data_IF_368738639279
#
_entry.id   IF_368738639279
#
_cell.length_a   1.000
_cell.length_b   1.000
_cell.length_c   1.000
_cell.angle_alpha   90.00
_cell.angle_beta   90.00
_cell.angle_gamma   90.00
#
_symmetry.space_group_name_H-M   'P 1'
#
loop_
_entity.id
_entity.type
_entity.pdbx_description
1 polymer ?
#
# COMPACT_ATOMS: atom_id res chain seq x y z
N UNK A 1 -6.22 132.77 63.68
CA UNK A 1 -5.19 133.18 63.51
C UNK A 1 -4.48 132.84 62.15
N UNK A 2 -3.99 133.32 61.60
CA UNK A 2 -3.15 134.04 60.24
C UNK A 2 -2.95 132.46 58.96
N UNK A 3 -3.49 133.14 57.97
CA UNK A 3 -2.93 133.46 56.63
C UNK A 3 -2.06 132.26 56.03
N UNK A 4 -2.58 131.54 55.17
CA UNK A 4 -2.25 131.82 53.08
C UNK A 4 -0.33 131.22 53.13
N UNK A 5 -0.77 130.09 52.01
CA UNK A 5 0.35 130.23 50.59
C UNK A 5 -0.17 129.07 50.17
N UNK A 6 0.04 129.77 48.60
CA UNK A 6 -0.52 128.93 47.18
C UNK A 6 0.84 127.47 47.05
N UNK A 7 0.15 126.34 46.29
CA UNK A 7 0.03 126.79 45.10
C UNK A 7 -0.64 124.88 44.31
N UNK A 8 -1.06 124.95 43.08
CA UNK A 8 -0.94 124.27 41.71
C UNK A 8 -1.29 122.68 42.36
N UNK A 9 -2.12 122.56 41.75
CA UNK A 9 -2.71 121.39 39.92
C UNK A 9 -1.61 120.17 40.01
N UNK A 10 -3.09 119.54 39.89
CA UNK A 10 -3.15 117.96 39.01
C UNK A 10 -3.81 117.08 39.17
N UNK A 11 -5.40 117.10 38.76
CA UNK A 11 -6.62 116.16 38.99
C UNK A 11 -6.39 115.34 37.59
N UNK A 12 -6.91 114.32 38.31
CA UNK A 12 -7.87 113.05 37.69
C UNK A 12 -7.18 112.91 36.31
N UNK A 13 -6.18 111.63 35.79
CA UNK A 13 -5.90 111.00 35.28
C UNK A 13 -5.31 109.66 35.30
N UNK A 14 -6.17 108.60 36.56
CA UNK A 14 -5.50 107.28 36.84
C UNK A 14 -6.17 106.16 36.98
N UNK A 15 -7.65 106.75 36.75
CA UNK A 15 -8.97 106.37 37.06
C UNK A 15 -10.14 105.58 35.94
N UNK A 16 -9.22 105.91 34.83
CA UNK A 16 -10.57 105.42 33.85
C UNK A 16 -9.97 104.56 32.83
N UNK A 17 -8.62 103.78 32.72
CA UNK A 17 -8.14 102.78 32.34
C UNK A 17 -8.36 101.13 32.29
N UNK A 18 -8.79 100.84 33.55
CA UNK A 18 -9.47 99.34 34.35
C UNK A 18 -10.76 99.16 33.17
N UNK A 19 -11.83 99.84 33.34
CA UNK A 19 -12.88 99.58 32.69
C UNK A 19 -13.26 99.67 31.36
N UNK A 20 -11.90 99.44 30.33
CA UNK A 20 -11.63 99.62 28.59
C UNK A 20 -11.27 98.11 28.84
N UNK A 21 -10.98 97.18 29.44
CA UNK A 21 -10.06 95.54 29.11
C UNK A 21 -11.40 94.71 29.34
N UNK A 22 -12.57 95.14 30.02
CA UNK A 22 -13.59 94.30 30.16
C UNK A 22 -14.67 93.90 29.17
N UNK A 23 -13.77 94.30 27.99
CA UNK A 23 -14.96 93.66 26.52
C UNK A 23 -14.48 92.72 26.03
N UNK A 24 -15.69 91.92 26.20
CA UNK A 24 -15.61 90.57 25.33
C UNK A 24 -15.55 90.69 23.71
N UNK A 25 -14.17 90.98 22.75
CA UNK A 25 -13.60 91.45 21.41
C UNK A 25 -15.17 90.52 20.84
N UNK A 26 -15.66 91.56 19.65
CA UNK A 26 -16.66 90.92 19.02
C UNK A 26 -15.97 89.53 18.29
N UNK A 27 -14.67 89.60 17.84
CA UNK A 27 -13.82 88.51 17.43
C UNK A 27 -14.17 86.92 17.68
N UNK A 28 -14.20 87.46 19.41
CA UNK A 28 -14.05 85.83 20.51
C UNK A 28 -15.29 85.54 20.18
N UNK A 29 -16.48 85.99 19.91
CA UNK A 29 -17.95 85.67 19.64
C UNK A 29 -18.17 84.79 18.65
N UNK A 30 -17.31 85.41 17.29
CA UNK A 30 -17.47 85.13 16.23
C UNK A 30 -16.44 83.46 16.16
N UNK A 31 -15.49 83.79 16.89
CA UNK A 31 -14.67 82.22 17.38
C UNK A 31 -15.79 81.30 17.98
N UNK A 32 -16.30 81.72 19.36
CA UNK A 32 -17.14 80.70 19.41
C UNK A 32 -18.07 80.35 18.61
N UNK A 33 -18.83 80.89 17.71
CA UNK A 33 -19.84 80.50 17.06
C UNK A 33 -19.51 79.47 15.88
N UNK A 34 -18.34 79.66 15.29
CA UNK A 34 -17.50 78.90 14.51
C UNK A 34 -17.32 77.99 14.81
N UNK A 35 -16.64 77.54 16.48
CA UNK A 35 -15.95 76.42 17.24
C UNK A 35 -17.86 75.51 17.44
N UNK A 36 -18.94 76.17 18.15
CA UNK A 36 -19.85 75.97 18.34
C UNK A 36 -20.25 75.08 17.13
N UNK A 37 -20.59 75.88 15.51
CA UNK A 37 -20.79 75.20 14.67
C UNK A 37 -19.87 73.92 14.19
N UNK A 38 -18.88 74.41 14.78
CA UNK A 38 -18.33 73.12 14.18
C UNK A 38 -18.33 72.08 14.41
N UNK A 39 -18.51 72.10 15.98
CA UNK A 39 -18.58 71.26 17.03
C UNK A 39 -19.77 70.46 16.80
N UNK A 40 -21.23 71.16 16.43
CA UNK A 40 -22.44 71.34 16.18
C UNK A 40 -22.28 70.18 14.80
N UNK A 41 -21.62 70.23 13.75
CA UNK A 41 -21.61 69.65 12.86
C UNK A 41 -20.84 68.09 12.78
N UNK A 42 -19.71 68.29 13.48
CA UNK A 42 -18.92 67.18 14.90
C UNK A 42 -19.94 65.90 15.12
N UNK A 43 -20.66 67.00 16.16
CA UNK A 43 -22.01 65.96 16.63
C UNK A 43 -22.78 65.63 15.35
N UNK A 44 -23.58 66.01 14.53
CA UNK A 44 -24.14 65.71 13.60
C UNK A 44 -23.30 64.25 13.30
N UNK A 45 -22.20 64.71 12.56
CA UNK A 45 -21.58 63.39 11.54
C UNK A 45 -21.39 62.12 12.58
N UNK A 46 -21.35 62.14 13.85
CA UNK A 46 -21.57 60.72 14.40
C UNK A 46 -22.43 60.23 14.36
N UNK A 47 -23.68 61.17 13.79
CA UNK A 47 -25.06 59.79 13.78
C UNK A 47 -25.34 59.25 12.28
N UNK A 48 -24.02 59.72 11.55
CA UNK A 48 -24.20 59.19 9.64
C UNK A 48 -24.48 57.87 9.86
N UNK A 49 -24.72 57.24 8.84
CA UNK A 49 -24.53 55.65 8.66
C UNK A 49 -23.09 55.14 7.89
N UNK A 50 -22.26 54.72 8.95
CA UNK A 50 -20.91 54.05 8.35
C UNK A 50 -20.95 52.45 8.24
N UNK A 51 -20.65 52.25 6.94
CA UNK A 51 -20.21 51.17 6.57
C UNK A 51 -19.34 50.33 6.86
N UNK A 52 -19.14 49.39 7.99
CA UNK A 52 -17.99 48.51 8.61
C UNK A 52 -17.62 47.64 7.38
N UNK A 53 -16.22 47.71 7.68
CA UNK A 53 -15.44 46.84 6.69
C UNK A 53 -14.17 46.04 7.47
N UNK A 54 -13.62 44.93 7.39
CA UNK A 54 -12.67 43.77 7.51
C UNK A 54 -12.33 44.00 6.73
N UNK A 55 -10.89 44.12 7.01
CA UNK A 55 -9.93 44.38 5.47
C UNK A 55 -9.04 43.13 5.74
N UNK A 56 -8.69 42.40 4.83
CA UNK A 56 -7.86 41.00 4.31
C UNK A 56 -7.30 41.05 3.76
N UNK A 57 -5.46 40.78 4.18
CA UNK A 57 -4.53 40.81 3.31
C UNK A 57 -4.50 39.26 2.86
N UNK A 58 -3.66 38.36 1.43
CA UNK A 58 -3.80 37.49 1.31
C UNK A 58 -3.04 37.46 -0.11
N UNK A 59 -3.12 36.06 -0.41
CA UNK A 59 -2.67 35.41 -1.95
C UNK A 59 -3.16 34.60 -2.55
N UNK A 60 -3.32 34.99 -3.98
CA UNK A 60 -4.15 34.02 -4.33
C UNK A 60 -3.97 32.41 -4.90
N UNK A 61 -4.63 31.25 -4.52
CA UNK A 61 -3.87 29.93 -4.44
C UNK A 61 -5.25 29.45 -5.42
N UNK A 62 -4.81 27.54 -4.89
CA UNK A 62 -6.16 26.85 -5.87
C UNK A 62 -6.79 26.51 -4.81
N UNK A 63 -7.78 26.22 -5.02
CA UNK A 63 -9.40 25.88 -3.92
C UNK A 63 -9.07 24.52 -3.94
N UNK A 64 -9.07 24.01 -5.19
CA UNK A 64 -8.91 22.67 -4.50
C UNK A 64 -6.88 21.91 -4.10
N UNK A 65 -6.65 20.98 -3.52
CA UNK A 65 -5.01 20.49 -3.29
C UNK A 65 -4.65 20.66 -4.41
N UNK A 66 -5.56 19.45 -5.68
CA UNK A 66 -4.62 18.82 -6.67
C UNK A 66 -4.56 20.05 -8.10
N UNK A 67 -5.28 21.24 -7.65
CA UNK A 67 -4.97 22.16 -8.42
C UNK A 67 -3.76 23.24 -7.93
N UNK A 68 -3.34 23.10 -6.59
CA UNK A 68 -2.24 23.78 -6.35
C UNK A 68 -0.56 23.23 -7.11
N UNK A 69 0.55 24.20 -7.42
CA UNK A 69 1.77 23.29 -7.61
C UNK A 69 2.27 22.15 -7.17
N UNK A 70 2.25 21.46 -7.94
CA UNK A 70 2.54 19.87 -7.68
C UNK A 70 4.12 19.86 -8.11
N UNK A 71 4.95 19.36 -6.92
CA UNK A 71 6.50 19.21 -7.03
C UNK A 71 6.51 17.58 -7.75
N UNK A 72 6.68 17.04 -8.86
CA UNK A 72 7.63 16.16 -9.19
C UNK A 72 8.97 15.74 -8.51
N UNK A 73 9.02 14.56 -8.15
CA UNK A 73 10.19 13.96 -7.46
C UNK A 73 10.57 12.88 -8.34
N UNK A 74 11.59 12.43 -7.79
CA UNK A 74 12.93 11.54 -8.29
C UNK A 74 12.25 9.73 -7.65
N UNK A 75 11.34 9.34 -8.21
CA UNK A 75 11.05 8.05 -7.46
C UNK A 75 12.56 6.98 -7.21
N UNK A 76 13.31 7.30 -8.02
CA UNK A 76 14.33 6.34 -7.73
C UNK A 76 15.81 7.45 -8.29
N UNK A 77 16.68 6.80 -7.11
CA UNK A 77 18.44 7.60 -6.85
C UNK A 77 18.73 7.41 -8.24
N UNK A 78 19.04 8.53 -9.15
CA UNK A 78 19.49 8.52 -10.40
C UNK A 78 20.95 9.74 -10.95
N UNK A 79 21.49 9.83 -12.00
CA UNK A 79 21.69 10.65 -12.87
C UNK A 79 21.59 11.33 -13.54
N UNK A 80 21.07 12.59 -13.72
CA UNK A 80 20.28 13.06 -14.77
C UNK A 80 21.00 13.38 -15.88
N UNK A 81 20.74 12.67 -17.19
CA UNK A 81 21.36 12.14 -18.61
C UNK A 81 20.60 13.52 -19.14
N UNK A 82 19.45 14.04 -19.37
CA UNK A 82 19.13 14.73 -20.32
C UNK A 82 17.64 15.52 -19.79
N UNK A 83 17.31 16.80 -20.28
CA UNK A 83 16.20 17.51 -20.07
C UNK A 83 15.54 17.70 -20.88
N UNK A 84 13.93 17.08 -21.24
CA UNK A 84 13.36 16.84 -22.52
C UNK A 84 12.06 18.46 -22.61
N UNK A 85 11.83 18.98 -21.24
CA UNK A 85 11.08 20.33 -21.63
C UNK A 85 11.72 21.46 -20.82
N UNK A 86 11.55 22.98 -21.00
CA UNK A 86 12.16 23.76 -20.48
C UNK A 86 11.35 24.66 -20.16
N UNK A 87 11.77 25.35 -18.47
CA UNK A 87 10.42 26.10 -17.72
C UNK A 87 9.71 27.13 -18.82
N UNK A 88 8.74 26.97 -18.25
CA UNK A 88 7.30 27.75 -18.60
C UNK A 88 6.75 27.25 -20.29
N UNK A 89 7.18 25.71 -20.52
CA UNK A 89 6.72 25.15 -21.19
C UNK A 89 5.66 24.11 -21.33
N UNK A 90 4.59 23.82 -21.97
CA UNK A 90 3.14 23.30 -21.76
C UNK A 90 3.52 22.05 -22.07
N UNK A 91 2.99 20.98 -20.66
CA UNK A 91 2.93 19.37 -20.90
C UNK A 91 1.98 19.24 -20.68
N UNK A 92 1.55 17.26 -21.39
CA UNK A 92 0.52 16.73 -21.03
C UNK A 92 0.88 16.00 -20.24
N UNK A 93 -0.31 15.43 -19.12
CA UNK A 93 0.14 13.95 -18.22
C UNK A 93 0.47 12.66 -19.39
N UNK A 94 1.98 12.20 -18.34
CA UNK A 94 2.77 11.23 -19.04
C UNK A 94 3.65 12.23 -19.85
N UNK A 95 3.80 13.05 -20.25
CA UNK A 95 5.16 13.15 -20.84
C UNK A 95 6.52 13.31 -20.36
N UNK A 96 7.62 13.20 -21.30
CA UNK A 96 9.08 13.42 -20.12
C UNK A 96 9.55 14.45 -19.76
N UNK A 97 9.29 14.51 -18.40
CA UNK A 97 10.69 15.74 -18.53
C UNK A 97 11.53 16.01 -18.04
N UNK A 98 12.28 14.68 -17.53
CA UNK A 98 13.81 14.06 -17.65
C UNK A 98 14.20 12.67 -17.76
N UNK A 99 15.26 12.36 -17.96
CA UNK A 99 15.97 10.90 -18.39
C UNK A 99 17.03 10.64 -17.14
N UNK A 100 16.63 9.46 -16.50
CA UNK A 100 17.89 9.19 -15.12
C UNK A 100 18.79 8.31 -15.64
N UNK A 101 19.57 8.37 -15.41
CA UNK A 101 20.57 6.92 -15.33
C UNK A 101 20.83 6.55 -13.93
N UNK A 102 20.77 5.36 -13.95
CA UNK A 102 21.02 4.05 -12.95
C UNK A 102 22.35 4.65 -12.68
N UNK A 103 22.38 4.26 -11.01
CA UNK A 103 23.63 4.50 -10.60
C UNK A 103 24.24 3.41 -9.40
N UNK A 104 22.96 2.56 -9.18
CA UNK A 104 22.88 1.49 -7.82
C UNK A 104 23.50 0.51 -8.73
N UNK A 105 25.46 -0.03 -8.19
CA UNK A 105 25.56 -1.43 -9.13
C UNK A 105 25.08 -2.54 -9.27
N UNK A 106 23.62 -2.37 -8.20
CA UNK A 106 22.53 -3.71 -8.86
C UNK A 106 22.15 -3.89 -9.89
N UNK A 107 22.19 -2.48 -10.72
CA UNK A 107 21.19 -2.05 -11.93
C UNK A 107 21.98 -1.62 -13.04
N UNK A 108 23.27 -1.44 -12.71
CA UNK A 108 24.27 -0.96 -13.86
C UNK A 108 24.35 -1.80 -15.42
N UNK A 109 23.62 -3.00 -15.05
CA UNK A 109 23.85 -4.16 -16.47
C UNK A 109 22.92 -3.72 -17.38
N UNK A 110 23.27 -3.35 -18.69
CA UNK A 110 22.43 -2.69 -19.62
C UNK A 110 20.73 -3.53 -20.13
N UNK A 111 21.31 -4.78 -19.80
CA UNK A 111 20.64 -6.05 -20.67
C UNK A 111 20.11 -7.16 -19.40
N UNK A 112 20.25 -5.75 -17.92
CA UNK A 112 19.80 -6.83 -16.59
C UNK A 112 18.24 -7.89 -16.99
N UNK A 113 17.40 -6.80 -17.36
CA UNK A 113 16.03 -7.27 -18.11
C UNK A 113 16.05 -8.86 -18.78
N UNK A 114 16.65 -8.71 -19.27
CA UNK A 114 16.69 -9.91 -21.00
C UNK A 114 17.54 -10.86 -19.99
N UNK A 115 18.95 -10.80 -19.14
CA UNK A 115 19.77 -11.26 -18.46
C UNK A 115 18.97 -12.27 -17.31
N UNK A 116 17.57 -11.35 -16.49
CA UNK A 116 16.58 -12.39 -15.37
C UNK A 116 15.74 -13.15 -16.30
N UNK A 117 15.58 -12.57 -17.65
CA UNK A 117 14.28 -13.39 -18.38
C UNK A 117 14.49 -14.64 -18.92
N UNK A 118 16.03 -14.51 -19.31
CA UNK A 118 16.62 -15.59 -19.52
C UNK A 118 16.40 -16.86 -18.54
N UNK A 119 17.23 -16.20 -17.45
CA UNK A 119 17.82 -17.19 -16.45
C UNK A 119 16.39 -17.34 -15.29
N UNK A 120 14.87 -16.54 -15.49
CA UNK A 120 13.88 -17.29 -15.05
C UNK A 120 13.47 -18.58 -15.85
N UNK A 121 13.58 -18.30 -17.56
CA UNK A 121 13.12 -18.94 -18.45
C UNK A 121 14.07 -20.66 -18.17
N UNK A 122 15.05 -20.52 -18.35
CA UNK A 122 16.42 -21.56 -17.96
C UNK A 122 15.48 -22.29 -16.36
N UNK A 123 15.34 -21.30 -15.44
CA UNK A 123 14.61 -22.23 -13.87
C UNK A 123 13.40 -22.82 -14.08
N UNK A 124 12.47 -22.10 -14.71
CA UNK A 124 11.61 -22.73 -15.02
C UNK A 124 11.30 -23.93 -15.98
N UNK A 125 12.20 -23.85 -17.08
CA UNK A 125 12.73 -25.16 -17.85
C UNK A 125 12.88 -26.06 -16.91
N UNK A 126 13.92 -25.76 -16.29
CA UNK A 126 14.50 -27.18 -14.77
C UNK A 126 13.34 -27.38 -14.10
N UNK A 127 12.40 -26.68 -13.63
CA UNK A 127 11.52 -27.08 -12.82
C UNK A 127 10.86 -28.00 -13.61
N UNK A 128 10.33 -27.86 -14.90
CA UNK A 128 9.31 -28.35 -15.73
C UNK A 128 10.12 -29.96 -15.86
N UNK A 129 11.21 -29.72 -16.45
CA UNK A 129 12.24 -31.28 -16.33
C UNK A 129 12.39 -31.81 -15.14
N UNK A 130 12.50 -31.61 -14.30
CA UNK A 130 12.53 -32.03 -12.86
C UNK A 130 11.01 -32.86 -12.08
N UNK A 131 9.91 -31.88 -12.39
CA UNK A 131 8.74 -32.34 -12.65
C UNK A 131 8.56 -33.30 -13.28
N UNK A 132 8.38 -33.92 -14.16
CA UNK A 132 8.75 -34.66 -15.58
C UNK A 132 9.75 -35.90 -14.72
N UNK A 133 10.49 -35.76 -14.34
CA UNK A 133 11.16 -36.83 -13.84
C UNK A 133 10.34 -37.29 -12.40
N UNK A 134 9.92 -36.02 -11.48
CA UNK A 134 9.42 -37.32 -10.41
C UNK A 134 8.33 -37.72 -10.79
N UNK A 135 7.08 -37.47 -12.14
CA UNK A 135 5.88 -38.28 -12.64
C UNK A 135 6.86 -39.76 -12.92
N UNK A 136 7.40 -39.74 -13.94
CA UNK A 136 8.44 -41.05 -14.27
C UNK A 136 8.76 -41.70 -13.22
N UNK A 137 9.60 -40.98 -12.10
CA UNK A 137 9.56 -42.20 -11.04
C UNK A 137 8.33 -42.98 -10.00
N UNK A 138 7.50 -42.12 -9.50
CA UNK A 138 5.93 -42.22 -9.54
C UNK A 138 5.35 -43.25 -10.74
N UNK A 139 5.65 -43.08 -12.44
CA UNK A 139 5.11 -44.65 -12.58
C UNK A 139 6.21 -45.75 -12.56
N UNK A 140 7.32 -45.64 -12.28
CA UNK A 140 8.55 -46.83 -12.16
C UNK A 140 7.96 -47.36 -10.70
N UNK A 141 7.50 -46.69 -9.56
CA UNK A 141 7.21 -47.24 -8.83
C UNK A 141 5.75 -47.90 -8.73
N UNK A 142 5.16 -47.17 -9.38
CA UNK A 142 3.59 -48.17 -9.65
C UNK A 142 4.09 -49.64 -10.66
N UNK A 143 5.03 -49.42 -11.19
CA UNK A 143 5.36 -50.75 -12.16
C UNK A 143 6.12 -51.61 -11.22
N UNK A 144 7.04 -51.28 -10.00
CA UNK A 144 7.30 -51.90 -9.02
C UNK A 144 5.83 -52.77 -8.15
N UNK A 145 5.49 -52.49 -7.80
CA UNK A 145 4.42 -52.68 -7.15
C UNK A 145 3.36 -53.91 -7.91
N UNK A 146 3.02 -53.50 -9.56
CA UNK A 146 2.73 -54.39 -10.13
C UNK A 146 3.48 -55.64 -10.25
N UNK A 147 4.61 -55.33 -10.51
CA UNK A 147 6.06 -56.34 -10.93
C UNK A 147 5.70 -56.87 -9.66
N UNK A 148 5.70 -56.33 -8.08
CA UNK A 148 6.02 -57.54 -6.81
C UNK A 148 4.52 -58.78 -6.80
N UNK A 149 3.25 -58.32 -7.01
CA UNK A 149 1.96 -59.07 -7.42
C UNK A 149 2.20 -60.52 -8.12
N UNK A 150 2.93 -59.85 -9.45
CA UNK A 150 2.61 -61.02 -9.92
C UNK A 150 3.97 -61.90 -10.00
N UNK A 151 5.25 -61.28 -9.50
CA UNK A 151 6.05 -61.85 -8.98
C UNK A 151 5.51 -62.78 -7.48
N UNK A 152 4.80 -62.42 -7.02
CA UNK A 152 4.37 -63.26 -6.01
C UNK A 152 3.19 -64.77 -6.28
N UNK A 153 2.60 -64.40 -6.96
CA UNK A 153 1.35 -64.98 -7.69
C UNK A 153 2.30 -66.40 -8.14
N UNK A 154 3.49 -66.50 -9.19
CA UNK A 154 4.59 -67.30 -9.68
C UNK A 154 5.26 -67.98 -8.90
N UNK A 155 5.69 -67.05 -7.78
CA UNK A 155 6.46 -67.84 -6.65
C UNK A 155 5.06 -68.64 -5.12
N UNK A 156 3.79 -67.93 -5.19
CA UNK A 156 3.10 -68.88 -4.17
C UNK A 156 2.70 -69.82 -5.44
N UNK A 157 2.58 -70.12 -6.81
CA UNK A 157 2.26 -71.04 -7.58
C UNK A 157 3.37 -72.00 -7.90
N UNK A 158 4.87 -71.56 -7.38
CA UNK A 158 6.07 -72.47 -7.32
C UNK A 158 6.10 -73.54 -5.85
N UNK A 159 5.36 -72.68 -4.53
CA UNK A 159 5.32 -73.54 -3.93
C UNK A 159 4.16 -74.38 -3.38
N UNK A 160 2.99 -74.15 -4.19
CA UNK A 160 1.92 -75.26 -4.41
C UNK A 160 2.41 -76.43 -5.20
N UNK A 161 3.26 -76.03 -6.64
CA UNK A 161 3.62 -76.92 -7.54
C UNK A 161 4.53 -77.89 -6.56
N UNK A 162 5.47 -77.14 -5.62
CA UNK A 162 6.34 -78.50 -4.66
C UNK A 162 5.50 -79.33 -3.82
N UNK A 163 4.55 -78.55 -3.13
CA UNK A 163 3.67 -78.98 -2.18
C UNK A 163 3.09 -80.26 -2.93
N UNK A 164 2.46 -80.28 -3.70
CA UNK A 164 1.64 -81.47 -4.32
C UNK A 164 2.78 -82.23 -4.94
N UNK A 165 3.52 -82.20 -5.43
CA UNK A 165 5.49 -82.90 -5.78
C UNK A 165 5.69 -83.94 -4.24
N UNK A 166 5.68 -83.17 -3.25
CA UNK A 166 6.02 -83.80 -2.03
C UNK A 166 5.30 -85.16 -1.82
N UNK A 167 3.68 -84.40 -1.97
CA UNK A 167 2.39 -85.27 -1.31
C UNK A 167 2.48 -86.19 -2.19
N UNK A 168 2.90 -86.25 -3.71
CA UNK A 168 3.42 -87.77 -4.39
C UNK A 168 4.14 -88.42 -3.96
N UNK A 169 5.21 -87.52 -3.99
CA UNK A 169 6.53 -88.43 -3.14
C UNK A 169 5.94 -89.18 -1.73
N UNK A 170 5.45 -88.39 -0.69
CA UNK A 170 4.97 -89.12 0.54
C UNK A 170 3.96 -90.21 -0.24
N UNK A 171 3.39 -90.59 -0.71
CA UNK A 171 2.16 -91.17 -0.97
C UNK A 171 2.70 -92.70 -1.67
N UNK A 172 3.96 -92.60 -2.40
CA UNK A 172 5.24 -93.41 -3.50
C UNK A 172 5.48 -94.06 -2.00
N UNK A 173 6.55 -93.47 -1.37
CA UNK A 173 7.20 -93.88 0.07
C UNK A 173 6.22 -95.00 1.00
N UNK A 174 4.75 -94.15 1.48
CA UNK A 174 3.94 -95.47 1.71
C UNK A 174 3.83 -96.54 1.35
N UNK A 175 3.50 -96.39 0.28
CA UNK A 175 2.68 -97.51 -0.80
C UNK A 175 4.47 -98.70 -0.47
N UNK A 176 5.53 -98.27 -0.53
CA UNK A 176 6.65 -98.69 -0.57
C UNK A 176 6.96 -99.50 0.82
N UNK A 177 6.63 -98.63 1.67
CA UNK A 177 6.27 -99.41 3.30
C UNK A 177 5.66 -100.17 3.53
N UNK A 178 4.84 -100.77 2.66
CA UNK A 178 3.44 -101.49 2.52
C UNK A 178 4.52 -102.65 1.98
N UNK A 179 5.09 -102.39 0.59
CA UNK A 179 5.66 -103.92 0.10
C UNK A 179 6.83 -104.08 0.72
N UNK A 180 7.45 -103.16 1.57
CA UNK A 180 8.61 -103.96 2.51
C UNK A 180 7.87 -104.87 3.73
N UNK A 181 6.83 -104.42 3.94
CA UNK A 181 6.36 -105.25 4.85
C UNK A 181 5.97 -107.10 4.36
N UNK A 182 4.79 -106.46 3.29
CA UNK A 182 4.83 -108.02 2.87
C UNK A 182 5.89 -108.55 2.55
N UNK A 183 7.33 -107.86 1.73
CA UNK A 183 8.36 -108.53 1.62
C UNK A 183 9.16 -109.59 2.74
N UNK A 184 9.20 -109.05 3.54
CA UNK A 184 9.65 -109.46 5.39
C UNK A 184 8.83 -110.16 5.83
N UNK A 185 7.12 -110.69 5.77
CA UNK A 185 6.45 -111.30 6.12
C UNK A 185 7.01 -112.94 4.88
N UNK A 186 6.79 -112.41 3.54
CA UNK A 186 7.06 -113.49 3.33
C UNK A 186 8.39 -114.10 3.33
N UNK A 187 9.70 -113.31 3.90
CA UNK A 187 11.31 -113.81 4.07
C UNK A 187 10.88 -114.58 5.26
N UNK A 188 10.39 -114.38 6.29
CA UNK A 188 9.85 -114.99 7.63
C UNK A 188 9.37 -116.27 7.33
N UNK A 189 8.10 -116.48 6.65
CA UNK A 189 7.91 -117.57 6.26
C UNK A 189 8.68 -118.57 5.56
N UNK A 190 9.17 -118.10 4.71
CA UNK A 190 9.85 -119.19 3.80
C UNK A 190 11.23 -119.42 4.44
N UNK A 191 11.91 -118.57 5.29
CA UNK A 191 12.91 -118.96 6.20
C UNK A 191 12.35 -120.10 7.18
N UNK A 192 11.21 -120.09 7.91
CA UNK A 192 10.67 -120.82 9.01
C UNK A 192 10.47 -122.44 8.03
N UNK A 193 9.60 -122.45 6.89
CA UNK A 193 9.87 -123.38 6.38
C UNK A 193 10.64 -124.29 5.88
N UNK A 194 11.78 -123.20 5.47
CA UNK A 194 13.31 -123.77 5.28
C UNK A 194 14.00 -124.48 6.10
N UNK A 195 13.83 -123.86 7.01
CA UNK A 195 14.07 -124.94 8.71
C UNK A 195 13.58 -126.17 8.78
N UNK A 196 11.88 -126.00 8.27
CA UNK A 196 11.39 -127.24 8.65
C UNK A 196 11.35 -128.66 7.43
N UNK A 197 12.79 -128.28 6.33
CA UNK A 197 12.92 -128.70 5.60
C UNK A 197 11.70 -129.05 4.26
N UNK A 198 10.64 -128.03 4.46
CA UNK A 198 9.58 -127.89 3.34
C UNK A 198 10.00 -127.38 2.14
N UNK A 199 11.11 -126.56 2.08
CA UNK A 199 11.42 -125.75 0.87
C UNK A 199 12.86 -125.68 0.68
N UNK A 200 13.56 -125.38 -0.99
CA UNK A 200 15.11 -125.42 -1.26
C UNK A 200 15.67 -123.98 -0.74
N UNK A 201 17.07 -123.93 -0.37
CA UNK A 201 17.50 -123.11 -0.26
C UNK A 201 17.67 -121.85 -1.19
N UNK A 202 17.39 -122.08 -2.55
CA UNK A 202 17.63 -121.41 -3.57
C UNK A 202 16.18 -120.35 -3.34
N UNK A 203 14.88 -120.51 -3.57
CA UNK A 203 13.67 -120.25 -2.52
C UNK A 203 13.80 -119.23 -1.99
N UNK A 204 14.59 -119.81 -0.40
CA UNK A 204 15.04 -119.00 0.90
C UNK A 204 15.69 -117.67 0.02
N UNK A 205 16.65 -117.92 -0.91
CA UNK A 205 17.81 -116.83 -1.39
C UNK A 205 17.02 -115.47 -2.22
N UNK A 206 16.01 -116.11 -3.07
CA UNK A 206 15.26 -115.61 -3.94
C UNK A 206 14.26 -114.48 -3.06
N UNK A 207 14.21 -115.21 -1.90
CA UNK A 207 12.78 -114.45 -1.01
C UNK A 207 13.86 -113.37 -0.52
N UNK A 208 15.17 -113.40 0.20
CA UNK A 208 16.25 -112.91 0.68
C UNK A 208 16.69 -111.56 -0.17
N UNK A 209 16.77 -112.02 -1.44
CA UNK A 209 16.94 -110.66 -2.93
C UNK A 209 15.79 -109.68 -2.47
N UNK A 210 14.67 -110.56 -2.47
CA UNK A 210 13.31 -109.81 -2.89
C UNK A 210 13.48 -108.95 -1.23
N UNK A 211 13.76 -108.97 -0.95
CA UNK A 211 13.58 -107.74 0.55
C UNK A 211 14.33 -107.00 0.69
N UNK A 212 15.84 -107.63 0.08
CA UNK A 212 16.77 -106.32 -0.04
C UNK A 212 16.73 -105.56 -1.11
N UNK A 213 15.91 -106.18 -2.26
CA UNK A 213 15.60 -104.78 -3.44
C UNK A 213 14.45 -103.99 -2.85
N UNK A 214 13.14 -104.39 -2.08
CA UNK A 214 12.37 -103.36 -1.70
C UNK A 214 13.12 -102.54 -0.48
N UNK A 215 14.11 -102.56 0.52
CA UNK A 215 14.71 -102.25 1.47
C UNK A 215 15.50 -100.86 0.75
N UNK A 216 16.26 -101.31 -0.38
CA UNK A 216 16.59 -100.26 -1.33
C UNK A 216 16.17 -99.33 -2.12
N UNK A 217 15.08 -99.97 -2.32
CA UNK A 217 13.78 -99.21 -2.80
C UNK A 217 13.31 -98.13 -1.75
N UNK A 218 12.81 -98.44 -0.54
CA UNK A 218 12.52 -97.59 0.38
C UNK A 218 13.89 -96.69 0.86
N UNK A 219 14.84 -96.65 0.98
CA UNK A 219 15.57 -95.70 1.17
C UNK A 219 16.13 -94.63 -0.21
N UNK A 220 15.47 -95.09 -1.34
CA UNK A 220 15.66 -94.39 -2.41
C UNK A 220 14.43 -93.44 -2.45
N UNK A 221 13.64 -93.92 -2.10
CA UNK A 221 12.26 -92.62 -1.65
C UNK A 221 12.31 -91.92 -0.91
N UNK A 222 13.03 -92.40 0.57
CA UNK A 222 13.01 -91.55 1.58
C UNK A 222 13.60 -90.19 1.26
N UNK A 223 15.02 -90.97 0.82
CA UNK A 223 15.79 -89.33 0.56
C UNK A 223 15.12 -88.96 -0.77
N UNK A 224 14.38 -89.49 -1.66
CA UNK A 224 13.59 -88.86 -2.73
C UNK A 224 12.69 -87.94 -2.13
N UNK A 225 11.67 -87.92 -0.63
CA UNK A 225 11.01 -86.74 0.13
C UNK A 225 11.86 -86.10 0.71
N UNK A 226 12.45 -86.72 1.06
CA UNK A 226 13.47 -85.48 1.92
C UNK A 226 14.00 -84.25 0.52
N UNK A 227 14.41 -84.88 0.15
CA UNK A 227 15.14 -84.01 -1.29
C UNK A 227 13.81 -82.73 -1.74
N UNK A 228 12.75 -83.27 -2.00
CA UNK A 228 11.35 -83.13 -2.13
C UNK A 228 10.81 -81.72 -0.96
N UNK A 229 10.98 -82.05 0.19
CA UNK A 229 11.05 -81.64 1.28
C UNK A 229 11.43 -80.21 1.34
N UNK A 230 13.22 -80.38 1.18
CA UNK A 230 14.34 -79.49 0.92
C UNK A 230 13.83 -78.45 0.10
N UNK A 231 13.22 -78.91 -0.94
CA UNK A 231 13.35 -77.83 -2.44
C UNK A 231 11.71 -76.84 -2.13
N UNK A 232 10.34 -77.73 -1.28
CA UNK A 232 9.56 -76.84 -0.68
C UNK A 232 9.79 -75.61 0.32
N UNK A 233 11.17 -75.99 1.23
CA UNK A 233 11.49 -75.06 2.40
C UNK A 233 12.19 -74.27 1.48
N UNK A 234 12.91 -74.39 0.23
CA UNK A 234 13.75 -73.41 -0.52
C UNK A 234 12.75 -72.50 -1.12
N UNK A 235 11.63 -73.12 -2.07
CA UNK A 235 11.02 -72.24 -2.40
C UNK A 235 9.79 -71.39 -1.71
N UNK A 236 9.31 -71.68 -0.44
CA UNK A 236 8.67 -70.75 0.66
C UNK A 236 10.37 -69.85 0.94
N UNK A 237 11.15 -69.88 1.33
CA UNK A 237 12.39 -69.03 1.64
C UNK A 237 12.73 -68.04 0.73
N UNK A 238 12.25 -68.70 -1.05
CA UNK A 238 12.25 -67.64 -2.08
C UNK A 238 11.05 -66.70 -2.07
N UNK A 239 9.86 -66.92 -1.74
CA UNK A 239 8.88 -66.46 -1.99
C UNK A 239 8.91 -65.39 -0.70
N UNK A 240 9.26 -65.85 0.24
CA UNK A 240 9.42 -64.85 1.22
C UNK A 240 11.05 -63.45 1.18
N UNK A 241 11.51 -64.02 0.49
CA UNK A 241 12.78 -63.00 -0.20
C UNK A 241 12.26 -62.35 -1.12
N UNK A 242 11.36 -62.82 -1.98
CA UNK A 242 10.82 -62.13 -3.04
C UNK A 242 10.56 -60.83 -2.52
N UNK A 243 9.11 -60.62 -1.71
CA UNK A 243 8.48 -59.77 -0.48
C UNK A 243 9.66 -58.60 0.02
N UNK A 244 10.63 -58.87 0.53
CA UNK A 244 11.85 -57.97 1.02
C UNK A 244 12.44 -57.23 -0.16
N UNK A 245 12.63 -57.50 -1.18
CA UNK A 245 13.76 -57.22 -2.30
C UNK A 245 12.65 -56.58 -2.75
N UNK A 246 11.50 -56.85 -3.12
CA UNK A 246 10.54 -55.81 -3.44
C UNK A 246 10.25 -54.67 -2.74
N UNK A 247 10.25 -54.63 -1.68
CA UNK A 247 9.88 -53.82 -0.59
C UNK A 247 11.15 -52.56 -0.40
N UNK A 248 12.30 -53.34 -0.16
CA UNK A 248 13.47 -52.63 -0.69
C UNK A 248 13.58 -51.84 -1.60
N UNK A 249 13.51 -52.25 -2.67
CA UNK A 249 13.61 -51.41 -4.33
C UNK A 249 11.70 -50.44 -3.84
N UNK A 250 10.85 -50.81 -3.92
CA UNK A 250 10.02 -49.51 -3.54
C UNK A 250 10.51 -48.56 -2.58
N UNK A 251 10.54 -48.72 -1.40
CA UNK A 251 11.68 -47.54 -0.32
C UNK A 251 12.36 -46.70 -0.99
N UNK A 252 13.60 -47.34 -1.46
CA UNK A 252 14.66 -46.84 -2.16
C UNK A 252 13.87 -45.82 -3.30
N UNK A 253 13.09 -46.41 -4.34
CA UNK A 253 12.14 -45.26 -5.14
C UNK A 253 11.26 -43.98 -4.88
N UNK A 254 10.91 -44.62 -3.47
CA UNK A 254 9.70 -43.87 -2.80
C UNK A 254 10.88 -42.53 -2.17
N UNK A 255 12.47 -42.92 -1.73
CA UNK A 255 12.77 -41.70 -0.96
C UNK A 255 13.26 -41.21 -2.42
N UNK A 256 13.58 -41.57 -3.19
CA UNK A 256 14.17 -40.79 -4.45
C UNK A 256 12.97 -39.81 -4.82
N UNK A 257 11.62 -40.59 -4.93
CA UNK A 257 10.75 -39.44 -5.29
C UNK A 257 10.31 -38.16 -4.61
N UNK A 258 10.82 -38.53 -2.85
CA UNK A 258 10.66 -37.69 -1.75
C UNK A 258 12.09 -36.94 -2.24
N UNK A 259 12.56 -36.66 -1.96
CA UNK A 259 14.16 -35.90 -2.60
C UNK A 259 13.77 -34.90 -3.76
N UNK A 260 13.57 -35.85 -5.47
CA UNK A 260 12.99 -34.94 -6.24
C UNK A 260 11.89 -34.08 -6.12
N UNK A 261 10.80 -34.62 -5.42
CA UNK A 261 9.94 -33.48 -5.14
C UNK A 261 9.98 -32.45 -4.12
N UNK A 262 11.01 -32.48 -3.26
CA UNK A 262 11.60 -31.52 -2.46
C UNK A 262 12.30 -30.75 -3.05
N UNK A 263 13.37 -31.64 -3.90
CA UNK A 263 13.99 -30.42 -4.97
C UNK A 263 12.79 -29.66 -6.03
N UNK A 264 12.11 -30.11 -6.37
CA UNK A 264 11.06 -29.09 -7.35
C UNK A 264 10.64 -27.94 -6.60
N UNK A 265 10.19 -28.38 -5.40
CA UNK A 265 9.32 -26.83 -4.54
C UNK A 265 10.63 -25.93 -4.01
N UNK A 266 11.75 -26.45 -3.87
CA UNK A 266 13.13 -25.95 -3.41
C UNK A 266 13.19 -24.57 -5.58
N UNK A 267 13.34 -25.71 -6.36
CA UNK A 267 13.32 -24.85 -7.49
C UNK A 267 12.14 -24.24 -7.96
N UNK A 268 10.96 -24.28 -7.66
CA UNK A 268 9.71 -23.32 -7.58
C UNK A 268 9.76 -22.55 -7.09
N UNK A 269 10.59 -22.19 -5.61
CA UNK A 269 10.86 -20.88 -4.82
C UNK A 269 11.64 -20.33 -5.39
N UNK A 270 12.88 -20.87 -6.17
CA UNK A 270 13.92 -19.65 -6.67
C UNK A 270 13.20 -18.99 -7.66
N UNK A 271 12.36 -19.85 -8.47
CA UNK A 271 11.23 -19.07 -9.96
C UNK A 271 10.53 -18.09 -9.44
N UNK A 272 9.79 -18.02 -8.35
CA UNK A 272 9.00 -17.31 -7.79
C UNK A 272 9.31 -16.03 -7.31
N UNK A 273 11.44 -16.04 -6.44
CA UNK A 273 12.11 -15.23 -6.05
C UNK A 273 12.46 -14.44 -7.59
N UNK A 274 13.39 -15.23 -8.39
CA UNK A 274 13.31 -14.47 -10.02
C UNK A 274 11.97 -13.70 -10.61
N UNK A 275 11.11 -14.22 -10.37
CA UNK A 275 10.02 -13.54 -10.72
C UNK A 275 9.74 -12.28 -10.56
N UNK A 276 9.93 -12.30 -9.24
CA UNK A 276 9.70 -10.73 -8.13
C UNK A 276 10.56 -10.30 -8.52
N UNK A 277 11.68 -10.21 -8.75
CA UNK A 277 13.03 -9.40 -9.13
C UNK A 277 12.82 -8.79 -10.57
N UNK A 278 12.73 -10.17 -11.48
CA UNK A 278 12.32 -9.26 -13.08
C UNK A 278 11.26 -8.46 -12.88
N UNK A 279 10.09 -8.31 -12.24
CA UNK A 279 8.53 -7.45 -12.09
C UNK A 279 9.18 -6.47 -11.46
N UNK A 280 9.88 -6.38 -10.36
CA UNK A 280 9.96 -5.19 -9.43
C UNK A 280 11.47 -4.18 -10.41
N UNK A 281 12.64 -5.00 -11.36
CA UNK A 281 13.52 -4.64 -12.17
C UNK A 281 12.53 -3.50 -13.44
N UNK A 282 11.59 -4.62 -13.63
CA UNK A 282 10.83 -3.81 -15.23
C UNK A 282 10.02 -2.90 -14.46
N UNK A 283 9.53 -2.48 -13.56
CA UNK A 283 9.05 -1.23 -13.18
C UNK A 283 10.24 -0.71 -12.56
N UNK A 284 11.06 -0.92 -12.29
CA UNK A 284 12.21 0.18 -12.01
C UNK A 284 12.51 0.50 -13.29
N UNK A 285 12.37 0.36 -13.67
CA UNK A 285 13.36 0.89 -15.06
C UNK A 285 12.27 1.97 -16.25
N UNK A 286 10.97 1.67 -15.71
CA UNK A 286 9.92 2.68 -15.84
C UNK A 286 10.06 4.19 -15.52
N UNK A 287 10.89 4.24 -14.31
CA UNK A 287 11.15 5.54 -13.30
C UNK A 287 12.53 5.92 -13.81
N UNK A 288 12.72 5.70 -14.99
CA UNK A 288 14.10 6.27 -15.64
C UNK A 288 13.64 7.39 -16.51
N UNK A 289 12.73 7.40 -16.91
CA UNK A 289 12.08 9.03 -17.17
C UNK A 289 11.04 9.25 -16.50
N UNK A 290 11.31 10.20 -15.86
CA UNK A 290 10.36 11.21 -15.11
C UNK A 290 9.18 11.75 -15.94
N UNK A 291 8.08 11.07 -15.41
CA UNK A 291 6.68 11.46 -16.25
C UNK A 291 6.35 13.35 -15.16
N UNK A 292 5.44 13.63 -16.27
CA UNK A 292 4.53 14.61 -15.65
C UNK A 292 2.90 14.14 -15.48
N UNK A 293 2.63 14.12 -14.19
CA UNK A 293 1.73 13.82 -13.37
C UNK A 293 0.05 13.97 -13.82
N UNK A 294 0.40 15.10 -14.74
CA UNK A 294 -0.81 16.05 -15.16
C UNK A 294 -0.66 17.04 -15.91
N UNK A 295 -1.24 17.60 -16.52
CA UNK A 295 -1.51 18.52 -17.51
C UNK A 295 -1.12 20.03 -17.32
N UNK A 296 -0.25 20.84 -17.38
CA UNK A 296 -0.06 21.84 -16.86
C UNK A 296 1.20 22.56 -17.37
N UNK A 297 2.28 23.71 -16.78
CA UNK A 297 2.99 24.63 -16.98
C UNK A 297 4.10 24.08 -16.15
N UNK A 298 4.99 23.99 -16.87
CA UNK A 298 6.41 23.53 -16.10
C UNK A 298 7.24 24.81 -15.49
N UNK A 299 6.97 25.05 -13.53
CA UNK A 299 7.40 26.52 -13.45
C UNK A 299 8.83 26.78 -13.09
N UNK A 300 9.23 25.76 -12.40
CA UNK A 300 10.51 26.19 -12.04
C UNK A 300 11.45 24.28 -11.42
N UNK A 301 12.34 23.99 -12.52
CA UNK A 301 13.43 22.82 -12.13
C UNK A 301 14.33 23.65 -10.90
N UNK A 302 14.17 22.23 -10.37
CA UNK A 302 15.10 22.95 -8.88
C UNK A 302 16.30 22.10 -8.48
N UNK A 303 16.75 21.57 -9.57
CA UNK A 303 18.13 20.90 -9.83
C UNK A 303 18.59 21.48 -11.12
N UNK A 304 20.14 22.08 -11.45
CA UNK A 304 20.80 23.07 -12.45
C UNK A 304 21.30 22.51 -13.37
N UNK A 305 21.78 20.92 -13.25
CA UNK A 305 22.66 20.16 -13.82
C UNK A 305 22.42 19.02 -14.86
N UNK A 306 22.49 18.85 -15.68
CA UNK A 306 22.91 17.46 -16.78
C UNK A 306 24.13 17.12 -15.88
N UNK A 307 23.69 15.61 -15.39
CA UNK A 307 24.91 14.64 -14.75
C UNK A 307 24.94 14.98 -13.63
N UNK A 308 24.33 15.58 -12.80
CA UNK A 308 24.13 15.91 -11.43
C UNK A 308 23.19 14.90 -11.05
N UNK A 309 23.77 14.21 -9.87
CA UNK A 309 22.95 13.06 -8.95
C UNK A 309 21.68 13.41 -7.80
N UNK A 310 20.65 12.98 -8.04
CA UNK A 310 19.24 12.80 -7.33
C UNK A 310 19.14 11.54 -6.62
N UNK A 311 18.57 11.88 -5.32
CA UNK A 311 18.19 10.90 -3.99
C UNK A 311 16.53 10.82 -4.32
N UNK A 312 16.29 9.41 -4.21
CA UNK A 312 14.73 9.49 -4.10
C UNK A 312 13.76 10.08 -3.10
N UNK A 313 13.25 10.71 -3.88
CA UNK A 313 12.01 11.56 -3.15
C UNK A 313 12.41 13.49 -3.11
N UNK A 314 13.81 13.34 -4.04
CA UNK A 314 14.09 14.28 -4.15
C UNK A 314 13.40 15.39 -5.29
N UNK A 315 13.11 16.63 -5.19
CA UNK A 315 12.22 17.56 -6.06
C UNK A 315 13.03 17.97 -7.70
N UNK A 316 12.47 17.41 -8.56
CA UNK A 316 13.15 18.07 -9.64
C UNK A 316 12.55 19.37 -10.00
N UNK A 317 11.29 19.46 -10.44
CA UNK A 317 10.52 20.09 -11.14
C UNK A 317 9.11 20.28 -10.39
N UNK A 318 8.60 21.60 -10.58
CA UNK A 318 7.15 22.00 -9.98
C UNK A 318 6.21 22.15 -11.03
N UNK A 319 5.66 21.90 -11.25
CA UNK A 319 4.30 21.50 -12.27
C UNK A 319 2.82 22.57 -11.92
N UNK A 320 2.65 23.42 -12.40
CA UNK A 320 1.09 24.26 -12.08
C UNK A 320 0.37 23.25 -13.00
N UNK A 321 -1.00 22.76 -12.72
CA UNK A 321 -1.71 22.52 -13.56
C UNK A 321 -2.34 23.63 -14.54
N UNK A 322 -3.01 23.31 -15.77
CA UNK A 322 -2.77 24.28 -16.93
C UNK A 322 -4.16 25.29 -16.33
N UNK A 323 -5.28 24.46 -15.59
CA UNK A 323 -6.62 25.45 -15.31
C UNK A 323 -6.95 24.94 -14.07
N UNK A 324 -6.10 25.75 -13.02
CA UNK A 324 -6.83 25.73 -11.27
C UNK A 324 -8.22 26.17 -10.93
N UNK A 325 -8.95 25.73 -10.06
CA UNK A 325 -9.84 26.51 -9.38
C UNK A 325 -9.08 27.20 -8.40
N UNK A 326 -9.44 28.96 -9.09
CA UNK A 326 -8.29 29.77 -8.27
C UNK A 326 -9.49 30.27 -7.25
N UNK A 327 -8.65 30.11 -5.48
CA UNK A 327 -9.03 31.24 -4.54
C UNK A 327 -8.17 32.05 -3.53
N UNK A 328 -9.04 33.14 -3.40
CA UNK A 328 -8.37 33.84 -3.13
C UNK A 328 -7.90 33.68 -0.98
N UNK A 329 -6.74 33.30 -0.77
CA UNK A 329 -6.32 32.65 0.12
C UNK A 329 -6.16 34.32 0.99
N UNK A 330 -7.14 34.60 2.20
CA UNK A 330 -6.93 36.03 2.65
C UNK A 330 -6.90 35.71 4.63
N UNK A 331 -6.36 36.20 4.94
CA UNK A 331 -6.07 36.14 6.85
C UNK A 331 -6.77 36.95 7.56
N UNK A 332 -7.64 36.60 8.23
CA UNK A 332 -8.44 37.84 9.02
C UNK A 332 -7.65 38.00 10.70
N UNK A 333 -7.99 38.54 11.06
CA UNK A 333 -7.89 38.29 12.80
C UNK A 333 -8.70 37.52 13.55
N UNK A 334 -8.24 37.12 14.61
CA UNK A 334 -9.00 36.06 15.80
C UNK A 334 -10.81 36.75 16.52
N UNK A 335 -10.23 38.28 16.14
CA UNK A 335 -11.65 39.10 16.68
C UNK A 335 -12.28 39.58 16.17
N UNK A 336 -12.10 39.19 14.87
CA UNK A 336 -13.45 39.34 13.40
C UNK A 336 -14.14 38.01 12.64
N UNK A 337 -13.24 36.99 13.41
CA UNK A 337 -13.40 35.47 12.59
C UNK A 337 -14.99 35.12 13.29
N UNK A 338 -15.57 35.48 14.09
CA UNK A 338 -17.12 35.15 14.89
C UNK A 338 -18.11 35.89 13.86
N UNK A 339 -17.99 36.81 12.83
CA UNK A 339 -18.32 37.64 12.21
C UNK A 339 -18.20 37.47 10.63
N UNK A 340 -17.78 36.27 9.99
CA UNK A 340 -17.55 35.91 8.69
C UNK A 340 -18.32 34.11 8.52
N UNK A 341 -18.94 34.51 7.81
CA UNK A 341 -19.46 33.03 7.73
C UNK A 341 -19.08 32.42 6.75
N UNK A 342 -18.87 31.06 5.91
CA UNK A 342 -19.36 30.60 4.61
C UNK A 342 -20.62 31.35 3.74
N UNK A 343 -20.39 31.16 2.94
CA UNK A 343 -21.66 32.46 2.34
C UNK A 343 -21.15 33.79 1.92
N UNK A 344 -20.75 34.60 2.66
CA UNK A 344 -20.81 36.00 2.82
C UNK A 344 -20.11 36.11 1.46
N UNK A 345 -20.38 38.12 1.77
CA UNK A 345 -19.98 38.55 0.26
C UNK A 345 -18.98 39.62 0.65
N UNK A 346 -17.79 39.11 -0.16
CA UNK A 346 -16.43 39.90 0.42
C UNK A 346 -16.13 40.74 -1.30
N UNK A 347 -15.33 41.64 -1.66
CA UNK A 347 -14.81 42.61 -2.44
C UNK A 347 -13.19 42.19 -2.90
N UNK A 348 -12.67 41.70 -3.77
CA UNK A 348 -11.48 41.58 -3.54
C UNK A 348 -11.04 42.71 -4.58
N UNK A 349 -9.53 42.84 -4.33
CA UNK A 349 -8.38 43.51 -5.29
C UNK A 349 -7.39 42.85 -5.35
N UNK A 350 -7.44 42.34 -6.67
CA UNK A 350 -6.03 41.88 -7.06
C UNK A 350 -4.92 42.99 -7.13
N UNK A 351 -3.76 42.22 -6.92
CA UNK A 351 -2.48 43.19 -7.15
C UNK A 351 -2.28 42.85 -8.86
N UNK A 352 -1.66 43.96 -9.50
CA UNK A 352 -1.49 44.33 -10.81
C UNK A 352 -2.97 44.98 -11.49
N UNK A 353 -4.30 45.11 -10.46
CA UNK A 353 -5.29 45.48 -11.37
C UNK A 353 -5.67 46.88 -10.20
N UNK A 354 -5.90 48.24 -10.78
CA UNK A 354 -5.87 49.13 -9.54
C UNK A 354 -7.63 49.34 -9.69
N UNK A 355 -7.76 49.79 -8.02
CA UNK A 355 -8.85 49.98 -7.95
C UNK A 355 -9.84 51.26 -7.92
N UNK A 356 -8.90 52.13 -9.26
CA UNK A 356 -9.82 53.27 -10.02
C UNK A 356 -9.78 53.02 -11.06
N UNK A 357 -10.89 52.80 -11.65
CA UNK A 357 -10.72 52.79 -13.40
C UNK A 357 -10.95 54.43 -13.92
N UNK A 358 -10.33 54.84 -14.95
CA UNK A 358 -10.70 56.04 -14.85
C UNK A 358 -11.17 55.49 -17.13
N UNK A 359 -12.03 56.50 -17.04
CA UNK A 359 -13.18 56.42 -18.69
C UNK A 359 -12.20 56.31 -19.41
N UNK A 360 -11.67 55.18 -20.22
CA UNK A 360 -10.92 55.24 -21.12
C UNK A 360 -9.97 53.78 -21.15
N UNK A 361 -10.09 52.99 -20.62
CA UNK A 361 -8.90 51.90 -20.30
C UNK A 361 -9.82 50.76 -21.27
N UNK A 362 -9.32 49.80 -21.78
CA UNK A 362 -10.04 48.74 -22.33
C UNK A 362 -9.96 48.02 -21.20
N UNK A 363 -11.38 47.20 -21.12
CA UNK A 363 -11.75 46.09 -20.18
C UNK A 363 -11.63 46.01 -19.29
N UNK A 364 -11.34 47.30 -18.59
CA UNK A 364 -11.99 47.13 -16.62
C UNK A 364 -12.77 48.39 -16.45
N UNK A 365 -13.84 47.85 -16.25
CA UNK A 365 -14.81 48.32 -15.24
C UNK A 365 -15.42 48.54 -14.05
N UNK A 366 -14.23 47.65 -13.48
CA UNK A 366 -14.48 47.68 -11.82
C UNK A 366 -13.12 47.42 -11.16
N UNK A 367 -12.79 48.30 -10.47
CA UNK A 367 -11.81 48.55 -9.10
C UNK A 367 -11.23 47.01 -8.29
N UNK A 368 -12.45 46.50 -7.75
CA UNK A 368 -12.89 45.52 -7.15
C UNK A 368 -14.07 44.13 -8.00
N UNK A 369 -13.26 42.75 -7.31
CA UNK A 369 -14.17 42.12 -8.03
C UNK A 369 -15.14 40.61 -6.92
N UNK A 370 -16.06 40.66 -7.03
CA UNK A 370 -16.93 40.11 -6.04
C UNK A 370 -16.31 38.85 -5.81
N UNK A 371 -16.43 38.51 -4.37
CA UNK A 371 -16.46 36.70 -4.33
C UNK A 371 -17.41 36.48 -3.44
N UNK A 372 -17.19 34.69 -2.76
CA UNK A 372 -18.07 34.84 -1.55
C UNK A 372 -16.97 33.72 -0.66
N UNK A 373 -16.91 33.72 0.38
CA UNK A 373 -16.35 32.60 1.18
C UNK A 373 -16.46 31.59 1.01
N UNK A 374 -15.54 30.17 0.92
CA UNK A 374 -16.40 29.19 0.55
C UNK A 374 -15.54 28.14 1.97
N UNK A 375 -14.44 28.03 2.28
CA UNK A 375 -13.76 27.89 3.70
C UNK A 375 -13.45 28.80 4.63
N UNK A 376 -13.58 28.49 6.10
CA UNK A 376 -12.87 29.30 6.91
C UNK A 376 -12.35 27.82 8.01
N UNK A 377 -10.64 28.18 8.00
CA UNK A 377 -9.85 27.13 8.06
C UNK A 377 -10.09 27.14 10.09
N UNK A 378 -10.38 26.01 10.81
CA UNK A 378 -10.45 25.81 11.90
C UNK A 378 -9.24 25.83 12.84
N UNK A 379 -8.24 26.41 11.91
CA UNK A 379 -6.49 26.43 12.56
C UNK A 379 -6.18 27.60 12.10
N UNK A 380 -5.83 29.08 13.00
CA UNK A 380 -5.00 29.82 12.89
C UNK A 380 -3.53 29.78 13.26
N UNK A 381 -2.83 30.77 12.15
CA UNK A 381 -1.30 30.64 11.93
C UNK A 381 -1.37 32.12 12.46
N UNK A 382 -0.53 32.17 13.58
CA UNK A 382 0.27 33.25 14.04
C UNK A 382 -1.22 34.51 14.28
N UNK A 383 -1.89 33.65 15.23
CA UNK A 383 -3.20 34.57 15.42
C UNK A 383 -4.10 35.26 14.51
N UNK A 384 -4.00 34.60 13.01
CA UNK A 384 -4.80 35.06 11.89
C UNK A 384 -5.64 33.68 11.84
N UNK A 385 -6.70 33.61 11.23
CA UNK A 385 -7.05 32.23 10.66
C UNK A 385 -7.38 32.41 8.75
N UNK A 386 -7.11 31.53 8.38
CA UNK A 386 -7.42 31.75 7.38
C UNK A 386 -8.47 31.09 6.57
N UNK A 387 -8.97 32.04 5.47
CA UNK A 387 -10.02 32.02 4.74
C UNK A 387 -9.91 31.83 3.00
N UNK A 388 -10.81 30.93 2.62
CA UNK A 388 -10.77 30.67 1.04
C UNK A 388 -11.59 31.28 0.83
N UNK A 389 -11.84 32.16 -0.09
CA UNK A 389 -13.05 33.37 -1.32
C UNK A 389 -12.55 32.69 -2.65
N UNK A 390 -13.91 32.39 -2.95
CA UNK A 390 -14.25 31.92 -4.88
C UNK A 390 -14.90 33.21 -5.22
N UNK A 391 -14.61 32.92 -6.42
CA UNK A 391 -15.36 34.10 -7.79
C UNK A 391 -16.77 33.79 -7.63
N UNK A 392 -17.36 35.09 -7.20
CA UNK A 392 -18.94 34.49 -6.82
C UNK A 392 -19.72 34.86 -8.67
N UNK A 393 -20.13 33.21 -8.25
CA UNK A 393 -20.80 32.77 -9.77
C UNK A 393 -22.22 33.33 -10.24
N UNK A 394 -22.88 34.53 -9.40
CA UNK A 394 -23.82 35.30 -9.74
C UNK A 394 -23.18 37.03 -10.26
N UNK A 395 -21.89 37.22 -9.91
CA UNK A 395 -20.94 38.34 -10.45
C UNK A 395 -19.95 38.50 -11.39
N UNK A 396 -19.31 39.22 -11.42
CA UNK A 396 -18.43 39.77 -12.35
C UNK A 396 -17.71 38.48 -12.34
N UNK A 397 -17.09 38.07 -13.51
CA UNK A 397 -15.58 36.90 -13.59
C UNK A 397 -14.47 37.47 -13.00
N UNK A 398 -13.85 37.07 -12.55
CA UNK A 398 -11.79 37.36 -11.81
C UNK A 398 -11.53 37.46 -13.41
N UNK A 399 -10.32 38.34 -13.60
CA UNK A 399 -9.37 38.71 -14.42
C UNK A 399 -8.97 37.26 -15.04
N UNK A 400 -8.60 37.17 -16.20
CA UNK A 400 -7.87 35.21 -16.73
C UNK A 400 -6.52 35.95 -16.78
N UNK A 401 -5.93 37.10 -16.57
CA UNK A 401 -3.98 36.98 -16.01
C UNK A 401 -4.00 36.94 -14.91
N UNK A 402 -4.79 36.23 -14.10
CA UNK A 402 -4.20 36.27 -12.49
C UNK A 402 -3.24 34.76 -12.40
N UNK A 403 -2.48 35.19 -11.63
CA UNK A 403 -1.66 33.57 -11.51
C UNK A 403 -1.70 33.40 -9.82
N UNK A 404 -1.13 32.46 -9.17
CA UNK A 404 -1.01 31.83 -8.52
C UNK A 404 0.01 32.31 -7.74
N UNK A 405 0.21 32.99 -6.14
CA UNK A 405 1.40 33.64 -5.83
C UNK A 405 0.88 35.09 -6.05
N UNK A 406 0.22 35.86 -6.82
CA UNK A 406 -0.09 36.92 -6.89
C UNK A 406 -0.79 37.69 -5.41
N UNK A 407 -0.49 38.37 -4.87
CA UNK A 407 -1.17 39.41 -3.65
C UNK A 407 -2.63 39.80 -3.99
N UNK A 408 -3.69 39.97 -2.36
CA UNK A 408 -5.28 40.04 -2.92
C UNK A 408 -5.14 40.78 -1.51
N UNK A 409 -6.31 41.77 -1.63
CA UNK A 409 -7.03 42.17 -0.30
C UNK A 409 -8.22 42.14 -1.11
N UNK A 410 -8.79 41.28 0.63
CA UNK A 410 -10.22 41.52 0.31
C UNK A 410 -10.70 42.17 1.84
N UNK A 411 -12.06 42.69 1.57
CA UNK A 411 -12.74 43.54 2.10
C UNK A 411 -14.34 42.60 2.61
N UNK A 412 -14.52 42.11 3.36
CA UNK A 412 -15.59 41.90 4.11
C UNK A 412 -16.41 43.11 4.18
N UNK A 413 -18.08 43.33 3.55
CA UNK A 413 -18.74 43.84 3.80
C UNK A 413 -19.48 43.88 5.08
N UNK A 414 -19.70 44.79 6.25
CA UNK A 414 -20.39 44.06 7.63
C UNK A 414 -21.65 45.08 7.87
N UNK A 415 -22.23 45.03 8.47
CA UNK A 415 -23.49 45.91 8.99
C UNK A 415 -22.92 47.60 8.74
N UNK A 416 -23.90 48.44 8.87
CA UNK A 416 -24.33 50.11 8.56
C UNK A 416 -24.53 50.44 10.29
N UNK A 417 -23.37 51.31 10.93
CA UNK A 417 -23.56 51.22 11.98
C UNK A 417 -23.10 52.92 12.05
N UNK A 418 -23.40 53.88 13.09
CA UNK A 418 -23.48 55.35 12.96
C UNK A 418 -22.03 55.53 13.72
N UNK A 419 -20.97 56.49 12.99
CA UNK A 419 -19.57 56.68 13.18
C UNK A 419 -19.38 56.76 14.93
N UNK A 420 -20.11 57.40 15.44
CA UNK A 420 -20.02 56.95 16.92
C UNK A 420 -19.77 55.38 17.95
N UNK A 421 -20.73 54.83 17.33
CA UNK A 421 -20.33 53.35 17.80
C UNK A 421 -19.47 52.58 17.10
N UNK A 422 -18.32 53.17 15.98
CA UNK A 422 -17.65 52.53 15.61
C UNK A 422 -16.22 52.94 16.56
N UNK A 423 -16.37 54.16 16.54
CA UNK A 423 -14.98 54.96 17.36
C UNK A 423 -14.94 54.61 18.94
N UNK A 424 -16.29 54.67 19.09
CA UNK A 424 -16.80 53.64 20.54
C UNK A 424 -15.70 52.08 20.72
N UNK A 425 -16.10 51.27 19.88
CA UNK A 425 -15.36 50.45 19.48
C UNK A 425 -14.38 49.95 18.99
N UNK A 426 -13.23 50.82 17.91
CA UNK A 426 -12.34 50.82 18.37
C UNK A 426 -11.06 51.35 19.53
N UNK A 427 -11.63 52.42 19.91
CA UNK A 427 -10.73 52.45 21.21
C UNK A 427 -11.51 51.64 22.55
N UNK A 428 -11.96 50.39 22.51
CA UNK A 428 -12.17 49.69 23.47
C UNK A 428 -11.92 48.05 22.62
N UNK A 429 -11.60 48.05 21.09
CA UNK A 429 -10.81 46.59 20.78
C UNK A 429 -12.13 45.79 21.06
N UNK A 430 -13.53 45.96 20.54
CA UNK A 430 -14.41 45.38 20.39
C UNK A 430 -14.92 44.76 18.92
N UNK A 431 -15.34 43.46 18.58
CA UNK A 431 -15.72 43.01 17.32
C UNK A 431 -16.48 43.84 16.70
N UNK A 432 -16.52 43.82 15.74
CA UNK A 432 -17.31 44.83 14.27
C UNK A 432 -18.97 44.49 14.70
N UNK A 433 -19.48 43.57 15.18
CA UNK A 433 -20.43 43.29 15.28
C UNK A 433 -20.75 42.90 17.04
N UNK A 434 -20.71 43.80 17.95
CA UNK A 434 -20.87 43.49 19.52
C UNK A 434 -22.59 43.90 19.56
N UNK A 435 -23.41 43.66 18.34
CA UNK A 435 -25.05 43.71 18.08
C UNK A 435 -25.43 42.48 18.33
N UNK A 436 -25.11 42.02 19.80
CA UNK A 436 -25.94 40.44 20.13
C UNK A 436 -27.18 40.61 19.17
N UNK A 437 -26.71 39.64 18.13
CA UNK A 437 -28.84 38.82 18.02
C UNK A 437 -28.47 37.50 18.66
N UNK A 438 -28.21 37.98 19.91
CA UNK A 438 -28.70 36.45 21.27
C UNK A 438 -30.49 36.18 20.95
N UNK A 439 -31.00 35.72 19.90
CA UNK A 439 -31.94 35.04 19.72
C UNK A 439 -31.60 33.43 20.03
N UNK A 440 -31.55 33.34 20.90
CA UNK A 440 -31.54 31.69 21.85
C UNK A 440 -32.90 31.55 21.98
N UNK A 441 -33.48 30.76 20.62
CA UNK A 441 -34.66 30.10 20.06
C UNK A 441 -34.64 29.08 21.52
N UNK A 442 -34.83 29.18 22.76
CA UNK A 442 -35.10 28.16 23.89
C UNK A 442 -36.63 27.49 22.98
N UNK A 443 -36.28 26.53 22.71
CA UNK A 443 -37.58 25.41 21.95
C UNK A 443 -37.07 24.10 22.92
N UNK A 444 -37.58 24.47 24.21
CA UNK A 444 -37.56 22.75 24.64
C UNK A 444 -38.32 21.94 23.73
N UNK A 445 -37.66 20.57 23.55
CA UNK A 445 -38.04 19.57 23.18
C UNK A 445 -37.05 18.41 23.78
N UNK A 446 -37.36 17.92 25.36
CA UNK A 446 -37.22 16.17 25.15
C UNK A 446 -37.00 15.45 24.77
N UNK A 447 -36.48 15.21 24.00
CA UNK A 447 -36.68 13.50 23.32
C UNK A 447 -34.87 12.97 23.82
N UNK A 448 -34.58 11.64 25.09
CA UNK A 448 -33.65 11.15 25.30
C UNK A 448 -33.35 10.37 23.94
N UNK A 449 -31.97 10.13 23.99
CA UNK A 449 -32.08 8.70 22.84
C UNK A 449 -30.39 8.36 23.58
N UNK A 450 -29.89 7.82 24.75
CA UNK A 450 -29.04 6.69 24.66
C UNK A 450 -28.39 6.07 23.15
N UNK A 451 -26.83 6.66 22.96
CA UNK A 451 -26.47 5.50 22.37
C UNK A 451 -25.30 5.15 22.70
N UNK A 452 -25.25 4.12 23.42
CA UNK A 452 -24.03 3.08 23.76
C UNK A 452 -22.73 2.88 22.86
N UNK A 453 -21.41 3.28 23.42
CA UNK A 453 -20.67 3.09 22.68
C UNK A 453 -19.68 1.24 23.00
N UNK A 454 -19.97 0.66 22.21
CA UNK A 454 -19.55 -0.79 22.09
C UNK A 454 -18.44 -0.63 21.76
N UNK A 455 -17.07 -1.67 22.47
CA UNK A 455 -15.99 -1.81 22.20
C UNK A 455 -15.85 -2.28 20.42
#
# INVERSE_FOLDING_TARGET
MSKTTKDTGQTDYLQLEAMKQVQTPRQGRVLTYWIGGIFLVILLCLFLPWTQNISSQGVLTALSPQDRPQTVEAIIAGRIVEWHVLEGTFVNKGDTIASLAEIKEKYLDPNLLANLEEQLEAKQGSAVATGAKAEAMQEQIQALREGLVFSLQKGRNKVEQTRLKLQSDSIDLVAQRTELAIAESQFERQESLYEQGLKSLTELEQRRLKLQEAQAKLLSLENKVASTRAELQNARTELNSLQAEYADKIAKAEAELNATRSYVLGTRAEVAKLQSEYNSTQVRSQYYHVLAPQAGYLVRTLKAGIGETVKEGEALATIMPFDPDMAAELYVDALDLPLIKPGDDMRLQFEGWPALVFSGWPGASFGTFPGEVAVIDNAGTDGKYRLLVVPDPDGEEWPDALRVGSGVQGWAMLNTVPIWYELWRQLNNFPADYTGDQKVATKETKKTAEISYEE
#
